data_IF_558712346892
#
_entry.id   IF_558712346892
#
_cell.length_a   1.000
_cell.length_b   1.000
_cell.length_c   1.000
_cell.angle_alpha   90.00
_cell.angle_beta   90.00
_cell.angle_gamma   90.00
#
_symmetry.space_group_name_H-M   'P 1'
#
loop_
_entity.id
_entity.type
_entity.pdbx_description
1 polymer ?
#
# COMPACT_ATOMS: atom_id res chain seq x y z
N UNK A 1 -42.92 10.09 -3.86
CA UNK A 1 -41.56 9.28 -4.13
C UNK A 1 -40.37 9.24 -3.44
N UNK A 2 -40.24 8.60 -2.38
CA UNK A 2 -39.31 8.73 -1.37
C UNK A 2 -37.87 8.89 -1.86
N UNK A 3 -37.02 9.58 -1.26
CA UNK A 3 -35.83 9.30 -1.80
C UNK A 3 -35.28 8.47 -0.36
N UNK A 4 -34.73 7.55 -0.67
CA UNK A 4 -34.30 6.42 -0.02
C UNK A 4 -32.29 6.05 -0.78
N UNK A 5 -31.81 6.54 0.15
CA UNK A 5 -30.72 6.61 -0.47
C UNK A 5 -29.01 7.17 0.09
N UNK A 6 -28.88 6.45 1.92
CA UNK A 6 -28.31 7.04 2.62
C UNK A 6 -27.03 7.43 2.03
N UNK A 7 -26.03 8.42 2.18
CA UNK A 7 -24.61 8.75 2.05
C UNK A 7 -24.21 7.34 2.16
N UNK A 8 -23.74 6.60 0.64
CA UNK A 8 -22.69 5.37 0.93
C UNK A 8 -21.43 6.21 0.78
N UNK A 9 -20.94 5.96 1.81
CA UNK A 9 -19.32 6.80 1.73
C UNK A 9 -19.13 5.59 1.02
N UNK A 10 -18.48 6.28 -0.20
CA UNK A 10 -17.44 5.38 -1.28
C UNK A 10 -16.10 4.77 -0.75
N UNK A 11 -15.88 3.52 0.13
CA UNK A 11 -14.65 3.43 0.57
C UNK A 11 -13.75 3.45 -0.41
N UNK A 12 -12.42 3.80 -0.21
CA UNK A 12 -11.49 3.48 -1.16
C UNK A 12 -10.26 2.79 -0.07
N UNK A 13 -9.99 1.76 -0.98
CA UNK A 13 -8.70 1.19 -0.44
C UNK A 13 -7.71 1.08 -0.90
N UNK A 14 -6.60 1.96 -0.14
CA UNK A 14 -4.93 2.09 -0.67
C UNK A 14 -3.88 1.60 0.02
N UNK A 15 -2.77 1.55 -0.42
CA UNK A 15 -1.63 0.80 -0.04
C UNK A 15 -0.51 1.75 0.68
N UNK A 16 -0.02 2.12 1.78
CA UNK A 16 1.19 2.44 1.96
C UNK A 16 2.36 1.43 2.48
N UNK A 17 3.43 1.99 2.67
CA UNK A 17 4.59 1.55 3.06
C UNK A 17 5.13 1.30 4.37
N UNK A 18 5.31 0.82 5.59
CA UNK A 18 6.20 0.92 6.46
C UNK A 18 7.46 -0.11 6.56
N UNK A 19 8.69 0.72 6.84
CA UNK A 19 10.03 -0.21 7.41
C UNK A 19 10.00 -0.38 8.66
N UNK A 20 9.99 -1.55 9.22
CA UNK A 20 10.21 -2.17 10.50
C UNK A 20 11.14 -2.32 11.07
N UNK A 21 11.77 -2.43 12.31
CA UNK A 21 13.38 -2.53 12.65
C UNK A 21 13.33 -4.45 12.44
N UNK A 22 14.66 -4.75 11.93
CA UNK A 22 14.72 -5.98 11.83
C UNK A 22 15.07 -6.91 13.04
N UNK A 23 15.54 -6.44 14.16
CA UNK A 23 15.61 -7.24 15.70
C UNK A 23 13.99 -6.97 16.37
N UNK A 24 13.45 -5.59 16.23
CA UNK A 24 12.14 -5.39 16.91
C UNK A 24 10.97 -5.30 16.02
N UNK A 25 9.99 -6.22 15.02
CA UNK A 25 9.40 -5.97 14.20
C UNK A 25 8.60 -5.12 14.49
N UNK A 26 7.95 -5.09 16.09
CA UNK A 26 7.21 -3.71 16.24
C UNK A 26 7.31 -2.90 16.23
N UNK A 27 8.67 -2.31 15.97
CA UNK A 27 9.19 -1.43 16.49
C UNK A 27 9.42 -0.77 14.75
N UNK A 28 8.33 0.40 14.56
CA UNK A 28 8.08 0.88 13.26
C UNK A 28 9.19 1.88 12.92
N UNK A 29 10.51 2.09 12.01
CA UNK A 29 11.21 3.10 11.83
C UNK A 29 10.91 3.73 10.87
N UNK A 30 9.89 3.67 9.59
CA UNK A 30 9.40 4.49 8.80
C UNK A 30 8.13 4.15 8.42
N UNK A 31 6.91 5.17 8.43
CA UNK A 31 5.68 4.85 7.91
C UNK A 31 5.37 5.86 6.56
N UNK A 32 4.95 5.83 5.41
CA UNK A 32 4.45 6.77 5.17
C UNK A 32 3.35 7.44 5.37
N UNK A 33 3.19 9.01 5.13
CA UNK A 33 2.79 9.46 5.29
C UNK A 33 1.12 9.66 4.62
N UNK A 34 0.95 9.46 3.65
CA UNK A 34 0.78 9.36 2.24
C UNK A 34 0.34 7.95 1.98
N UNK A 35 -1.08 7.20 1.10
CA UNK A 35 -0.49 6.04 0.43
C UNK A 35 -0.02 6.29 -0.71
N UNK A 36 1.25 4.74 -1.23
CA UNK A 36 2.09 4.88 -1.82
C UNK A 36 1.24 4.11 -3.33
N UNK A 37 0.21 3.43 -3.02
CA UNK A 37 -0.63 2.90 -4.20
C UNK A 37 -1.99 2.96 -4.34
N UNK A 38 -2.89 3.93 -4.95
CA UNK A 38 -4.19 4.22 -4.75
C UNK A 38 -4.78 3.92 -6.28
N UNK A 39 -6.28 3.23 -6.04
CA UNK A 39 -7.02 3.42 -7.61
C UNK A 39 -6.70 4.34 -8.15
N UNK A 40 -6.05 4.21 -9.34
CA UNK A 40 -5.71 5.25 -10.86
C UNK A 40 -6.85 5.00 -11.96
N UNK A 41 -6.84 3.40 -12.17
CA UNK A 41 -7.01 3.03 -13.59
C UNK A 41 -8.37 2.07 -13.42
N UNK A 42 -9.01 2.66 -14.47
CA UNK A 42 -10.48 1.97 -14.24
C UNK A 42 -10.87 0.52 -14.18
N UNK A 43 -9.46 -0.51 -14.35
CA UNK A 43 -9.34 -1.75 -13.46
C UNK A 43 -9.35 -1.61 -12.10
N UNK A 44 -9.27 -0.60 -11.41
CA UNK A 44 -9.28 -0.37 -10.13
C UNK A 44 -9.89 0.27 -9.27
N UNK A 45 -10.79 0.99 -10.29
CA UNK A 45 -12.07 2.00 -9.73
C UNK A 45 -13.62 0.92 -10.34
N UNK A 46 -13.26 -0.04 -11.21
CA UNK A 46 -14.27 -0.89 -11.63
C UNK A 46 -14.05 -2.94 -11.34
N UNK A 47 -15.20 -3.13 -11.03
CA UNK A 47 -14.39 -4.48 -10.57
C UNK A 47 -15.63 -4.89 -9.55
N UNK A 48 -16.05 -6.17 -8.62
CA UNK A 48 -17.04 -6.72 -7.59
C UNK A 48 -16.99 -5.52 -6.42
N UNK A 49 -15.67 -4.79 -6.10
CA UNK A 49 -15.44 -3.79 -4.99
C UNK A 49 -15.14 -3.09 -5.98
N UNK A 50 -15.56 -1.96 -6.15
CA UNK A 50 -14.79 -0.29 -6.47
C UNK A 50 -13.97 0.17 -6.08
N UNK A 51 -13.25 1.32 -6.02
CA UNK A 51 -11.64 1.56 -5.43
C UNK A 51 -11.26 0.83 -4.80
N UNK A 52 -10.45 -0.15 -5.10
CA UNK A 52 -9.56 -1.21 -4.54
C UNK A 52 -8.41 -1.73 -4.88
N UNK A 53 -7.56 -1.18 -4.20
CA UNK A 53 -6.48 -2.06 -4.83
C UNK A 53 -5.17 -2.51 -3.41
N UNK A 54 -5.10 -4.20 -3.22
CA UNK A 54 -4.90 -4.67 -2.43
C UNK A 54 -3.41 -5.78 -2.46
N UNK A 55 -2.48 -4.70 -2.08
CA UNK A 55 -1.17 -6.04 -2.18
C UNK A 55 -1.13 -6.92 -1.37
N UNK A 56 -0.99 -8.47 -2.08
CA UNK A 56 -0.76 -9.99 -1.55
C UNK A 56 0.40 -10.69 -2.07
N UNK A 57 1.34 -9.99 -2.88
CA UNK A 57 2.87 -10.64 -3.52
C UNK A 57 3.73 -9.22 -3.65
N UNK A 58 4.99 -9.66 -2.93
CA UNK A 58 6.07 -8.78 -3.63
C UNK A 58 7.46 -9.69 -3.70
N UNK A 59 7.85 -9.30 -5.18
CA UNK A 59 9.42 -10.27 -5.70
C UNK A 59 10.18 -9.41 -5.76
N UNK A 60 11.40 -8.93 -5.44
CA UNK A 60 12.51 -9.18 -4.92
C UNK A 60 13.23 -9.17 -6.84
N UNK A 61 13.70 -8.12 -7.77
CA UNK A 61 14.27 -8.35 -9.25
C UNK A 61 15.66 -8.48 -9.45
N UNK A 62 15.84 -9.12 -8.56
CA UNK A 62 17.28 -9.79 -8.18
C UNK A 62 18.03 -10.26 -10.04
N UNK A 63 16.78 -10.56 -10.32
CA UNK A 63 17.46 -11.22 -11.23
C UNK A 63 17.27 -9.86 -12.96
N UNK A 64 17.37 -8.65 -12.74
CA UNK A 64 17.54 -7.86 -13.30
C UNK A 64 18.85 -6.60 -13.29
N UNK A 65 19.08 -7.16 -12.42
CA UNK A 65 20.26 -6.30 -11.85
C UNK A 65 20.59 -5.27 -11.07
N UNK A 66 18.95 -5.00 -10.65
CA UNK A 66 18.54 -3.92 -9.77
C UNK A 66 18.08 -4.64 -8.44
N UNK A 67 18.99 -4.81 -7.63
CA UNK A 67 18.31 -4.48 -5.88
C UNK A 67 17.29 -4.45 -5.23
N UNK A 68 17.18 -3.07 -5.74
CA UNK A 68 16.15 -2.19 -5.08
C UNK A 68 15.30 -2.05 -6.03
N UNK A 69 14.82 -2.72 -6.34
CA UNK A 69 13.82 -2.72 -7.34
C UNK A 69 12.86 -4.68 -7.28
N UNK A 70 11.50 -3.93 -6.43
CA UNK A 70 10.23 -5.23 -6.17
C UNK A 70 9.10 -4.90 -7.37
N UNK A 71 9.07 -5.82 -7.60
CA UNK A 71 7.38 -5.89 -8.48
C UNK A 71 6.45 -6.38 -7.45
N UNK A 72 4.88 -5.36 -7.22
CA UNK A 72 4.51 -5.88 -6.54
C UNK A 72 2.97 -6.23 -7.11
N UNK A 73 2.42 -7.23 -6.64
CA UNK A 73 1.33 -7.92 -7.01
C UNK A 73 0.20 -7.59 -6.38
N UNK A 74 -1.03 -7.30 -7.00
CA UNK A 74 -2.05 -6.55 -6.04
C UNK A 74 -3.31 -6.91 -6.66
N UNK A 75 -4.37 -6.99 -5.84
CA UNK A 75 -5.81 -6.77 -6.71
C UNK A 75 -6.45 -6.19 -6.85
N UNK A 76 -7.01 -5.50 -7.96
CA UNK A 76 -7.91 -4.63 -8.79
C UNK A 76 -9.16 -4.93 -8.38
N UNK A 77 -9.76 -4.00 -8.13
CA UNK A 77 -11.35 -4.45 -7.46
C UNK A 77 -11.92 -5.12 -7.15
N UNK A 78 -11.06 -5.90 -6.37
CA UNK A 78 -11.80 -7.60 -6.22
C UNK A 78 -11.66 -8.66 -7.50
N UNK A 79 -11.21 -7.93 -8.41
CA UNK A 79 -11.74 -8.69 -9.96
C UNK A 79 -10.34 -9.42 -10.86
N UNK A 80 -8.84 -8.47 -10.50
CA UNK A 80 -8.02 -8.63 -11.20
C UNK A 80 -6.23 -8.34 -10.35
N UNK A 81 -6.11 -9.02 -10.92
CA UNK A 81 -4.06 -8.94 -10.35
C UNK A 81 -3.48 -8.39 -12.05
N UNK A 82 -3.07 -7.00 -10.69
CA UNK A 82 -1.92 -5.77 -11.17
C UNK A 82 -0.95 -6.16 -10.79
N UNK A 83 0.06 -5.57 -11.02
CA UNK A 83 1.66 -5.30 -11.06
C UNK A 83 2.23 -4.17 -10.85
N UNK A 84 2.64 -3.52 -9.54
CA UNK A 84 3.77 -2.38 -9.87
C UNK A 84 4.76 -2.38 -9.73
N UNK A 85 5.16 -1.17 -10.21
CA UNK A 85 6.90 -1.59 -9.56
C UNK A 85 6.99 -0.20 -8.78
N UNK A 86 7.90 -0.73 -7.64
CA UNK A 86 8.30 -0.64 -6.30
C UNK A 86 9.80 -0.24 -6.82
N UNK A 87 10.91 1.16 -6.41
CA UNK A 87 11.98 1.17 -6.36
C UNK A 87 12.17 1.89 -5.05
N UNK A 88 12.94 1.32 -3.94
CA UNK A 88 13.43 1.37 -3.10
C UNK A 88 14.54 2.49 -3.04
N UNK A 89 14.23 3.80 -2.75
CA UNK A 89 15.46 4.39 -2.26
C UNK A 89 16.53 3.83 -1.04
N UNK A 90 18.03 4.46 -1.22
CA UNK A 90 18.75 4.42 -0.54
C UNK A 90 18.65 4.95 0.82
N UNK A 91 18.20 5.95 1.37
CA UNK A 91 17.59 6.99 2.30
C UNK A 91 16.24 7.24 2.31
N UNK A 92 15.51 7.22 3.28
CA UNK A 92 14.36 7.27 3.31
C UNK A 92 13.62 8.48 4.14
N UNK A 93 12.55 9.49 4.11
CA UNK A 93 12.50 10.87 4.13
C UNK A 93 12.49 10.53 6.67
N UNK A 94 12.95 11.58 7.37
CA UNK A 94 12.34 11.47 8.08
C UNK A 94 11.11 11.61 8.94
N UNK A 95 10.49 12.23 7.64
CA UNK A 95 8.76 12.39 8.12
C UNK A 95 8.34 11.26 7.43
N UNK A 96 7.79 10.29 8.89
CA UNK A 96 7.71 8.86 8.52
C UNK A 96 7.27 9.00 10.34
N UNK A 97 5.54 8.60 10.79
CA UNK A 97 5.93 8.30 12.34
C UNK A 97 6.91 7.57 12.65
N UNK A 98 7.71 7.44 13.22
CA UNK A 98 8.26 6.32 14.02
C UNK A 98 7.89 6.37 15.55
N UNK A 99 7.44 5.11 15.69
CA UNK A 99 6.77 4.83 17.50
C UNK A 99 7.54 5.51 18.32
N UNK A 100 7.08 6.45 19.12
CA UNK A 100 7.74 7.02 20.34
C UNK A 100 8.48 5.89 20.86
N UNK A 101 9.91 6.05 21.65
CA UNK A 101 10.42 4.99 21.96
C UNK A 101 9.91 4.65 23.63
N UNK A 102 8.66 4.56 23.72
CA UNK A 102 8.51 4.26 25.09
C UNK A 102 6.67 3.34 24.93
N UNK A 103 6.48 3.28 24.37
CA UNK A 103 4.72 2.50 24.18
C UNK A 103 5.10 1.02 24.65
N UNK A 104 5.18 0.83 26.20
CA UNK A 104 5.16 -0.39 26.85
C UNK A 104 3.97 -1.09 26.73
N UNK A 105 3.79 -2.38 26.08
CA UNK A 105 2.25 -2.76 26.13
C UNK A 105 2.68 -3.25 27.58
#
# INVERSE_FOLDING_TARGET
MGELGGDVHELCYSAGVMVLSKEHPQVIRYRCTEPVLTPVLPQERHGIIANVVFPTGIDQRNDLGSPNRFDVYYGMADYRIGVARLDVPDFLPSEGVADPAEAKV
#
